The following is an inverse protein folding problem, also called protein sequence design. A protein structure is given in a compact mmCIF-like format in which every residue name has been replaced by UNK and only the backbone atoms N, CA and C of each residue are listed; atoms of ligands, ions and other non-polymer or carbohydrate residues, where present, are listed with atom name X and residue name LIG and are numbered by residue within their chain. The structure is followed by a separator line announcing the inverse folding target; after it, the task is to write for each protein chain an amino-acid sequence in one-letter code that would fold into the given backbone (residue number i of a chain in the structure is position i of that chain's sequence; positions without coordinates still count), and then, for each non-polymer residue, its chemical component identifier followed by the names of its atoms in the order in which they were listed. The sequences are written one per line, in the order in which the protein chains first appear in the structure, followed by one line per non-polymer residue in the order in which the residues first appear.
data_IF_852364071474
#
_entry.id   IF_852364071474
#
_cell.length_a   1.000
_cell.length_b   1.000
_cell.length_c   1.000
_cell.angle_alpha   90.00
_cell.angle_beta   90.00
_cell.angle_gamma   90.00
#
_symmetry.space_group_name_H-M   'P 1'
#
loop_
_entity.id
_entity.type
_entity.pdbx_description
1 polymer ?
#
# COMPACT_ATOMS: atom_id res chain seq x y z
N UNK A 1 -1.37 -13.02 -34.40
CA UNK A 1 -0.30 -13.24 -34.35
C UNK A 1 0.22 -11.59 -34.15
N UNK A 2 0.84 -11.53 -32.42
CA UNK A 2 0.41 -10.09 -31.51
C UNK A 2 2.29 -9.96 -31.07
N UNK A 3 2.79 -9.19 -31.56
CA UNK A 3 4.26 -8.91 -31.72
C UNK A 3 4.41 -8.69 -29.95
N UNK A 4 5.39 -9.64 -29.54
CA UNK A 4 6.00 -9.09 -28.26
C UNK A 4 6.91 -7.51 -28.54
N UNK A 5 6.58 -6.53 -28.04
CA UNK A 5 7.69 -5.84 -28.38
C UNK A 5 9.02 -5.36 -27.46
N UNK A 6 9.89 -5.71 -27.18
CA UNK A 6 10.85 -5.75 -26.47
C UNK A 6 11.38 -4.35 -26.53
N UNK A 7 10.80 -3.51 -24.89
CA UNK A 7 11.18 -2.42 -25.08
C UNK A 7 12.63 -1.82 -24.91
N UNK A 8 13.28 -0.61 -25.58
CA UNK A 8 14.25 -0.76 -25.44
C UNK A 8 15.22 -0.24 -24.17
N UNK A 9 16.71 -1.16 -23.69
CA UNK A 9 17.18 -1.46 -22.40
C UNK A 9 17.33 -0.05 -21.03
N UNK A 10 17.79 0.91 -22.59
CA UNK A 10 17.73 2.38 -20.96
C UNK A 10 17.09 3.01 -20.67
N UNK A 11 16.06 3.40 -21.50
CA UNK A 11 14.62 4.31 -21.12
C UNK A 11 13.90 3.68 -20.02
N UNK A 12 14.09 2.07 -20.03
CA UNK A 12 13.34 1.37 -19.13
C UNK A 12 13.96 1.53 -17.75
N UNK A 13 15.09 1.54 -17.36
CA UNK A 13 16.23 1.73 -16.18
C UNK A 13 15.68 3.11 -15.57
N UNK A 14 15.89 4.57 -16.14
CA UNK A 14 15.23 5.53 -15.52
C UNK A 14 14.07 5.63 -15.50
N UNK A 15 13.01 5.54 -15.89
CA UNK A 15 11.78 5.28 -15.98
C UNK A 15 11.37 4.00 -14.75
N UNK A 16 11.86 2.92 -14.31
CA UNK A 16 11.23 2.21 -13.19
C UNK A 16 11.86 3.01 -11.90
N UNK A 17 13.20 3.84 -12.05
CA UNK A 17 14.11 4.29 -10.98
C UNK A 17 13.28 5.26 -10.47
N UNK A 18 12.24 6.07 -11.50
CA UNK A 18 11.57 6.90 -11.33
C UNK A 18 10.48 7.47 -10.71
N UNK A 19 9.94 5.77 -11.06
CA UNK A 19 8.42 5.76 -10.66
C UNK A 19 8.95 4.87 -9.17
N UNK A 20 9.75 4.05 -8.40
CA UNK A 20 10.60 3.51 -7.40
C UNK A 20 10.68 4.82 -6.67
N UNK A 21 11.30 6.15 -7.05
CA UNK A 21 11.81 7.45 -6.25
C UNK A 21 10.49 8.14 -5.45
N UNK A 22 9.45 7.84 -6.79
CA UNK A 22 8.34 8.58 -6.20
C UNK A 22 6.93 7.72 -5.25
N UNK A 23 7.15 6.50 -5.34
CA UNK A 23 6.55 5.69 -4.35
C UNK A 23 7.06 6.18 -2.84
N UNK A 24 8.89 5.48 -2.73
CA UNK A 24 9.14 6.41 -1.47
C UNK A 24 9.60 7.20 -1.11
N UNK A 25 9.47 8.58 -2.13
CA UNK A 25 9.30 9.69 -2.18
C UNK A 25 7.92 9.98 -0.98
N UNK A 26 6.62 9.54 -1.67
CA UNK A 26 5.91 9.86 -0.82
C UNK A 26 5.31 9.22 0.20
N UNK A 27 5.73 7.60 0.36
CA UNK A 27 5.86 7.01 2.13
C UNK A 27 6.46 7.80 2.90
N UNK A 28 7.94 8.76 2.57
CA UNK A 28 8.42 9.13 3.23
C UNK A 28 8.04 10.48 3.58
N UNK A 29 7.57 11.24 2.72
CA UNK A 29 6.36 12.73 3.13
C UNK A 29 5.43 12.23 4.12
N UNK A 30 4.45 11.47 3.77
CA UNK A 30 3.73 10.81 4.40
C UNK A 30 4.36 10.55 6.00
N UNK A 31 4.90 9.76 6.19
CA UNK A 31 5.34 9.22 7.86
C UNK A 31 5.96 10.66 8.56
N UNK A 32 6.80 11.38 7.32
CA UNK A 32 7.19 13.10 8.25
C UNK A 32 5.68 13.92 8.38
N UNK A 33 4.71 13.53 7.67
CA UNK A 33 3.70 14.88 8.09
C UNK A 33 2.67 14.13 8.76
N UNK A 34 2.42 13.01 9.17
CA UNK A 34 1.60 12.62 10.08
C UNK A 34 2.69 12.37 11.17
N UNK A 35 1.18 13.07 12.10
CA UNK A 35 2.20 12.74 13.90
C UNK A 35 2.40 11.59 14.38
N UNK A 36 1.28 11.13 14.52
CA UNK A 36 1.06 9.70 14.61
C UNK A 36 1.55 8.56 13.41
N UNK A 37 2.70 8.63 12.85
CA UNK A 37 3.17 7.96 11.77
C UNK A 37 2.07 7.07 10.46
N UNK A 38 2.72 5.74 10.46
CA UNK A 38 1.59 5.11 9.43
C UNK A 38 1.25 3.94 9.43
N UNK A 39 0.39 3.15 9.17
CA UNK A 39 0.46 1.83 8.80
C UNK A 39 0.66 1.61 7.45
N UNK A 40 1.48 0.34 7.11
CA UNK A 40 1.89 -0.17 5.84
C UNK A 40 1.54 -1.77 5.95
N UNK A 41 0.82 -2.08 4.65
CA UNK A 41 0.21 -3.46 4.56
C UNK A 41 0.91 -3.78 3.46
N UNK A 42 1.38 -4.86 3.36
CA UNK A 42 1.83 -5.65 2.17
C UNK A 42 0.80 -6.65 1.90
N UNK A 43 -0.30 -7.23 0.81
CA UNK A 43 -1.62 -7.66 1.16
C UNK A 43 -1.44 -8.25 -0.21
N UNK A 44 -2.00 -9.97 -0.28
CA UNK A 44 -2.67 -10.43 -1.33
C UNK A 44 -4.54 -10.41 -1.21
N UNK A 45 -4.76 -9.80 -2.68
CA UNK A 45 -6.20 -10.42 -2.07
C UNK A 45 -7.04 -10.47 -3.94
N UNK A 46 -8.47 -10.75 -4.37
CA UNK A 46 -8.82 -11.11 -5.11
C UNK A 46 -8.80 -10.35 -6.16
N UNK A 47 -8.59 -10.47 -7.65
CA UNK A 47 -8.58 -9.79 -8.71
C UNK A 47 -9.58 -9.43 -9.54
N UNK A 48 -10.95 -9.06 -8.63
CA UNK A 48 -12.03 -9.25 -8.92
C UNK A 48 -12.76 -7.60 -8.92
N UNK A 49 -13.93 -7.36 -9.18
CA UNK A 49 -14.33 -5.84 -9.28
C UNK A 49 -14.70 -6.09 -7.48
N UNK A 50 -14.64 -4.79 -7.02
CA UNK A 50 -14.83 -4.25 -5.86
C UNK A 50 -13.92 -4.92 -4.64
N UNK A 51 -13.10 -5.99 -4.59
CA UNK A 51 -12.51 -6.77 -3.66
C UNK A 51 -11.86 -5.18 -3.29
N UNK A 52 -10.64 -4.59 -3.61
CA UNK A 52 -10.19 -3.42 -2.91
C UNK A 52 -11.31 -2.65 -2.24
N UNK A 53 -12.23 -2.66 -2.82
CA UNK A 53 -12.84 -1.06 -2.43
C UNK A 53 -13.36 -1.82 -1.28
N UNK A 54 -13.64 -3.17 -1.01
CA UNK A 54 -14.66 -3.50 0.26
C UNK A 54 -13.19 -3.51 1.42
N UNK A 55 -12.05 -3.97 1.02
CA UNK A 55 -11.21 -3.80 2.37
C UNK A 55 -10.79 -2.04 2.36
N UNK A 56 -10.99 -1.66 1.30
CA UNK A 56 -10.73 0.11 1.67
C UNK A 56 -12.16 0.97 2.61
N UNK A 57 -12.81 0.27 2.17
CA UNK A 57 -14.47 0.69 2.96
C UNK A 57 -14.45 0.17 4.66
N UNK A 58 -14.18 -0.63 4.92
CA UNK A 58 -13.56 -1.14 6.30
C UNK A 58 -12.59 -0.45 6.73
N UNK A 59 -11.66 -0.21 6.15
CA UNK A 59 -10.54 0.68 7.19
C UNK A 59 -11.01 2.19 7.23
N UNK A 60 -11.66 2.40 6.18
CA UNK A 60 -12.26 4.11 6.17
C UNK A 60 -13.14 3.97 7.59
N UNK A 61 -13.92 2.97 7.58
CA UNK A 61 -15.20 3.13 9.00
C UNK A 61 -14.04 3.00 10.56
N UNK A 62 -13.16 2.48 10.14
CA UNK A 62 -12.41 3.35 11.35
C UNK A 62 -11.99 4.23 11.60
N UNK A 63 -11.81 5.52 10.40
CA UNK A 63 -11.56 6.79 10.21
C UNK A 63 -10.10 6.44 9.43
N UNK A 64 -9.66 5.58 9.46
CA UNK A 64 -8.64 4.99 8.77
C UNK A 64 -8.04 5.64 7.42
N UNK A 65 -7.16 7.11 7.13
CA UNK A 65 -7.48 8.03 5.46
C UNK A 65 -6.29 7.36 5.22
N UNK A 66 -6.64 6.74 3.63
CA UNK A 66 -5.72 6.08 2.42
C UNK A 66 -4.62 6.98 2.19
N UNK A 67 -3.25 6.80 2.11
CA UNK A 67 -2.19 8.07 1.94
C UNK A 67 -1.54 7.47 0.65
N UNK A 68 -1.49 6.21 0.39
CA UNK A 68 -0.89 5.63 -0.93
C UNK A 68 -2.00 4.29 -1.16
N UNK A 69 -1.81 3.84 -2.36
CA UNK A 69 -2.17 2.38 -2.90
C UNK A 69 -1.08 2.60 -3.76
N UNK A 70 -0.18 1.12 -4.16
CA UNK A 70 0.04 0.84 -5.07
C UNK A 70 -0.49 -0.94 -4.99
N UNK A 71 -1.23 -1.05 -6.45
CA UNK A 71 -1.57 -2.41 -6.76
C UNK A 71 -1.18 -3.06 -8.04
N UNK A 72 -0.84 -4.12 -8.00
CA UNK A 72 -0.64 -4.94 -9.56
C UNK A 72 -0.72 -6.08 -9.19
N UNK A 73 -1.60 -6.59 -10.50
CA UNK A 73 -2.37 -7.61 -10.95
C UNK A 73 -1.03 -8.84 -11.25
N UNK A 74 -1.26 -10.05 -10.68
CA UNK A 74 0.12 -11.52 -10.27
C UNK A 74 -0.68 -12.69 -11.23
N UNK A 75 -1.96 -12.44 -10.91
CA UNK A 75 -2.55 -13.57 -11.85
C UNK A 75 -3.87 -13.10 -11.83
N UNK A 76 -5.04 -13.93 -12.96
CA UNK A 76 -6.36 -13.53 -13.28
C UNK A 76 -6.74 -13.28 -11.99
N UNK A 77 -6.75 -14.26 -10.77
CA UNK A 77 -7.63 -14.50 -10.17
C UNK A 77 -6.66 -13.65 -8.61
N UNK A 78 -5.52 -13.53 -9.14
CA UNK A 78 -5.03 -13.04 -7.88
C UNK A 78 -3.91 -11.01 -7.89
N UNK A 79 -4.32 -10.45 -7.41
CA UNK A 79 -3.56 -9.02 -7.15
C UNK A 79 -3.23 -8.72 -5.80
N UNK A 80 -1.89 -8.08 -5.77
CA UNK A 80 -1.04 -7.74 -4.40
C UNK A 80 -0.94 -6.42 -4.63
N UNK A 81 -1.42 -5.57 -2.95
CA UNK A 81 -1.12 -4.22 -3.03
C UNK A 81 -0.42 -3.94 -1.95
N UNK A 82 0.30 -2.48 -1.85
CA UNK A 82 0.56 -2.05 -0.72
C UNK A 82 -0.40 -1.01 -0.73
N UNK A 83 -1.04 -0.82 0.55
CA UNK A 83 -2.03 0.24 1.27
C UNK A 83 -0.59 0.73 2.45
N UNK A 84 -0.89 2.26 2.22
CA UNK A 84 -0.26 2.79 3.48
C UNK A 84 -1.61 3.62 3.66
N UNK A 85 -1.92 3.98 5.31
CA UNK A 85 -3.03 4.13 5.97
C UNK A 85 -2.40 5.32 7.14
N UNK A 86 -2.90 6.86 7.29
CA UNK A 86 -2.35 7.42 8.85
C UNK A 86 -2.72 6.56 9.56
N UNK A 87 -1.84 6.54 10.66
CA UNK A 87 -1.83 5.81 11.97
C UNK A 87 -2.74 6.17 12.68
N UNK A 88 -3.30 6.04 13.80
CA UNK A 88 -4.37 6.15 15.15
C UNK A 88 -4.03 5.25 15.74
N UNK A 89 -3.73 5.67 17.06
CA UNK A 89 -3.80 5.13 17.97
C UNK A 89 -4.24 4.09 18.34
N UNK A 90 -3.60 2.91 18.59
CA UNK A 90 -4.57 1.66 18.86
C UNK A 90 -5.43 0.47 18.21
N UNK A 91 -5.11 1.33 17.08
CA UNK A 91 -6.41 0.37 15.67
C UNK A 91 -5.33 -0.07 14.55
N UNK A 92 -3.85 -0.65 15.66
CA UNK A 92 -2.71 -1.26 14.21
C UNK A 92 -4.10 -2.46 13.73
N UNK A 93 -3.69 -3.58 15.50
CA UNK A 93 -4.28 -4.88 14.75
C UNK A 93 -5.68 -4.83 14.88
N UNK A 94 -6.55 -4.20 15.21
CA UNK A 94 -7.89 -3.92 14.26
C UNK A 94 -8.11 -3.83 12.86
N UNK A 95 -6.60 -3.02 12.08
CA UNK A 95 -6.65 -2.80 10.70
C UNK A 95 -6.57 -4.03 10.00
N UNK A 96 -5.42 -4.28 10.74
CA UNK A 96 -5.43 -6.46 10.40
C UNK A 96 -6.55 -7.18 10.47
N UNK A 97 -7.10 -6.90 11.32
CA UNK A 97 -8.19 -7.74 11.25
C UNK A 97 -9.00 -7.63 10.16
N UNK A 98 -9.62 -5.82 9.88
CA UNK A 98 -10.68 -6.02 9.21
C UNK A 98 -10.34 -6.45 7.87
N UNK A 99 -9.05 -6.26 7.41
CA UNK A 99 -8.08 -6.79 6.07
C UNK A 99 -8.49 -8.27 6.10
N UNK A 100 -8.12 -8.47 7.16
CA UNK A 100 -8.23 -10.39 6.98
C UNK A 100 -9.77 -10.90 6.86
N UNK A 101 -10.45 -10.31 7.74
CA UNK A 101 -12.13 -10.06 7.53
C UNK A 101 -12.81 -10.04 5.92
N UNK A 102 -12.03 -8.93 5.47
CA UNK A 102 -12.77 -8.37 3.62
C UNK A 102 -12.13 -9.18 3.09
N UNK A 103 -11.39 -10.58 3.04
CA UNK A 103 -10.82 -11.52 2.60
C UNK A 103 -9.15 -11.02 2.06
N UNK A 104 -8.44 -10.17 2.77
CA UNK A 104 -7.30 -10.44 2.23
C UNK A 104 -6.39 -11.41 2.80
N UNK A 105 -4.95 -11.32 2.52
CA UNK A 105 -4.10 -12.33 2.64
C UNK A 105 -3.27 -10.75 3.68
N UNK A 106 -3.26 -10.52 4.57
CA UNK A 106 -1.63 -9.97 5.07
C UNK A 106 -0.36 -10.68 4.92
N UNK A 107 0.30 -9.51 4.26
CA UNK A 107 1.41 -10.28 4.35
C UNK A 107 2.36 -10.37 4.91
N UNK A 108 2.68 -9.40 4.91
CA UNK A 108 3.69 -8.06 5.92
C UNK A 108 2.28 -6.55 6.36
N UNK A 109 2.64 -6.57 7.50
CA UNK A 109 2.04 -5.47 8.74
C UNK A 109 3.07 -4.43 9.36
N UNK A 110 2.85 -2.86 9.21
CA UNK A 110 3.92 -2.28 10.06
C UNK A 110 3.11 -1.47 10.40
N UNK A 111 3.21 -0.82 11.74
CA UNK A 111 3.14 0.44 12.18
C UNK A 111 4.70 1.94 12.39
N UNK A 112 4.17 2.16 11.47
CA UNK A 112 5.52 3.00 11.37
C UNK A 112 5.66 4.37 12.19
N UNK A 113 5.84 5.00 13.45
CA UNK A 113 6.15 6.53 14.18
C UNK A 113 7.33 7.09 13.82
N UNK A 114 7.06 8.27 13.66
CA UNK A 114 8.56 9.10 13.70
C UNK A 114 8.89 9.93 15.16
N UNK A 115 9.65 9.19 15.79
CA UNK A 115 10.32 9.73 16.80
C UNK A 115 11.09 10.86 16.46
N UNK A 116 10.64 11.84 16.75
CA UNK A 116 11.59 13.54 17.25
C UNK A 116 12.84 13.32 18.02
N UNK A 117 13.83 13.20 18.00
CA UNK A 117 14.46 13.52 18.86
C UNK A 117 14.79 15.24 19.24
N UNK A 118 14.22 15.14 20.48
CA UNK A 118 14.69 16.49 21.08
C UNK A 118 16.35 16.52 21.51
N UNK A 119 16.66 17.52 20.64
CA UNK A 119 18.28 17.44 21.24
C UNK A 119 18.34 19.07 22.37
#
# INVERSE_FOLDING_TARGET
MSAIRFANSSESLSTILGEVSNVFGHVYRSILASPSGVFIFFIALPNRPGALARLASSLAELGLNLVLTYLYTVSEDLAMALLIYEAKDGLFEKAVDELRKGGAVVREAYEVKVTRSVK
#
